data_IF_115886267827
#
_entry.id   IF_115886267827
#
_cell.length_a   1.000
_cell.length_b   1.000
_cell.length_c   1.000
_cell.angle_alpha   90.00
_cell.angle_beta   90.00
_cell.angle_gamma   90.00
#
_symmetry.space_group_name_H-M   'P 1'
#
loop_
_entity.id
_entity.type
_entity.pdbx_description
1 polymer ?
#
# COMPACT_ATOMS: atom_id res chain seq x y z
N UNK A 1 3.51 4.88 1.80
CA UNK A 1 2.31 4.02 1.18
C UNK A 1 2.90 4.29 0.03
N UNK A 2 2.86 2.64 -0.88
CA UNK A 2 2.79 2.36 -2.24
C UNK A 2 1.84 1.39 -2.35
N UNK A 3 0.73 2.01 -3.60
CA UNK A 3 -0.16 1.05 -4.41
C UNK A 3 0.52 0.26 -5.22
N UNK A 4 0.38 -1.01 -5.10
CA UNK A 4 0.52 -2.18 -6.19
C UNK A 4 -0.65 -2.82 -6.30
N UNK A 5 -0.51 -4.06 -7.22
CA UNK A 5 -1.43 -4.55 -7.67
C UNK A 5 -0.96 -6.58 -7.62
N UNK A 6 -1.61 -7.27 -7.47
CA UNK A 6 -1.16 -8.71 -7.50
C UNK A 6 -1.39 -8.88 -8.61
N UNK A 7 -0.59 -10.61 -8.93
CA UNK A 7 -1.44 -11.14 -10.15
C UNK A 7 -2.53 -11.35 -10.94
N UNK A 8 -4.04 -11.29 -9.82
CA UNK A 8 -4.87 -11.05 -10.56
C UNK A 8 -5.59 -9.48 -10.69
N UNK A 9 -4.79 -8.32 -10.58
CA UNK A 9 -4.91 -6.94 -10.48
C UNK A 9 -5.97 -6.69 -9.35
N UNK A 10 -5.73 -7.01 -8.80
CA UNK A 10 -6.64 -6.43 -7.34
C UNK A 10 -5.30 -5.59 -6.73
N UNK A 11 -5.73 -4.32 -6.21
CA UNK A 11 -4.97 -3.34 -5.28
C UNK A 11 -4.35 -4.09 -4.29
N UNK A 12 -3.39 -3.64 -3.84
CA UNK A 12 -2.65 -4.06 -2.66
C UNK A 12 -1.95 -2.15 -2.00
N UNK A 13 -2.36 -2.48 -0.76
CA UNK A 13 -1.24 -1.16 0.02
C UNK A 13 -0.20 -1.60 0.60
N UNK A 14 0.80 -0.91 0.75
CA UNK A 14 1.70 -1.17 1.25
C UNK A 14 2.46 -0.24 1.71
N UNK A 15 2.62 -0.30 3.28
CA UNK A 15 2.82 0.72 4.20
C UNK A 15 4.63 0.00 4.70
N UNK A 16 5.22 0.71 4.38
CA UNK A 16 6.75 0.42 4.61
C UNK A 16 7.80 1.70 5.25
N UNK A 17 9.20 1.51 5.91
CA UNK A 17 9.94 2.14 6.11
C UNK A 17 11.37 1.79 5.17
N UNK A 18 11.73 2.41 5.21
CA UNK A 18 13.54 2.41 4.37
C UNK A 18 14.92 2.60 5.81
N UNK A 19 15.22 1.96 5.54
CA UNK A 19 16.76 2.22 6.59
C UNK A 19 17.79 2.48 5.35
N UNK A 20 18.18 3.15 5.34
CA UNK A 20 19.50 3.66 4.10
C UNK A 20 20.83 3.26 4.84
N UNK A 21 20.97 3.55 5.93
CA UNK A 21 22.27 2.72 7.02
C UNK A 21 22.56 1.34 6.52
N UNK A 22 21.48 0.55 6.66
CA UNK A 22 21.37 -0.62 6.54
C UNK A 22 20.96 -1.28 4.81
N UNK A 23 20.75 -0.06 4.37
CA UNK A 23 19.79 -0.42 2.61
C UNK A 23 19.11 -1.69 3.11
N UNK A 24 18.23 -1.35 4.39
CA UNK A 24 16.72 -2.22 4.22
C UNK A 24 15.51 -1.46 3.66
N UNK A 25 14.62 -2.58 3.54
CA UNK A 25 13.26 -1.94 3.08
C UNK A 25 12.30 -2.48 4.30
N UNK A 26 11.79 -1.87 5.16
CA UNK A 26 10.75 -2.98 6.31
C UNK A 26 9.10 -2.32 6.21
N UNK A 27 8.75 -3.73 5.49
CA UNK A 27 6.99 -3.45 5.68
C UNK A 27 6.68 -4.00 6.56
N UNK A 28 5.77 -3.01 7.15
CA UNK A 28 5.01 -2.86 8.09
C UNK A 28 3.57 -3.02 8.18
N UNK A 29 2.94 -3.51 7.18
CA UNK A 29 1.75 -3.88 6.60
C UNK A 29 1.59 -4.30 4.96
N UNK A 30 0.68 -4.98 4.89
CA UNK A 30 0.04 -5.09 3.49
C UNK A 30 -1.43 -5.42 3.61
N UNK A 31 -2.13 -4.56 2.74
CA UNK A 31 -3.30 -5.68 3.17
C UNK A 31 -3.99 -4.84 1.33
N UNK A 32 -5.65 -5.62 0.92
CA UNK A 32 -6.13 -4.87 0.82
C UNK A 32 -7.09 -3.68 0.63
N UNK A 33 -6.96 -2.35 -0.27
CA UNK A 33 -8.04 -1.39 0.13
C UNK A 33 -9.09 -1.53 -0.12
N UNK A 34 -10.07 -1.49 1.01
CA UNK A 34 -11.59 -1.58 0.74
C UNK A 34 -12.30 -0.35 0.41
N UNK A 35 -12.64 -0.30 -1.08
CA UNK A 35 -13.56 0.53 -1.92
C UNK A 35 -14.24 1.20 -1.27
N UNK A 36 -14.88 0.90 -0.09
CA UNK A 36 -15.59 1.88 0.80
C UNK A 36 -14.91 3.11 1.23
N UNK A 37 -13.62 2.69 2.23
CA UNK A 37 -12.85 3.33 2.87
C UNK A 37 -12.17 4.52 1.89
N UNK A 38 -12.11 4.02 0.77
CA UNK A 38 -11.15 4.78 -0.05
C UNK A 38 -11.54 5.22 -1.33
N UNK A 39 -11.17 5.94 -2.11
CA UNK A 39 -11.44 6.60 -3.21
C UNK A 39 -11.34 5.68 -4.65
N UNK A 40 -11.46 6.33 -5.52
CA UNK A 40 -11.73 4.77 -6.53
C UNK A 40 -10.47 4.36 -7.44
N UNK A 41 -9.69 5.84 -6.94
CA UNK A 41 -8.47 5.03 -7.31
C UNK A 41 -7.08 4.77 -6.37
N UNK A 42 -7.76 4.17 -5.77
CA UNK A 42 -7.29 3.99 -4.31
C UNK A 42 -5.94 4.70 -3.80
N UNK A 43 -5.23 5.69 -4.13
CA UNK A 43 -4.54 6.75 -3.49
C UNK A 43 -5.10 7.56 -2.51
N UNK A 44 -5.89 7.86 -1.79
CA UNK A 44 -6.82 9.19 -1.00
C UNK A 44 -8.03 8.07 -0.39
N UNK A 45 -7.92 7.90 0.93
CA UNK A 45 -9.09 7.78 1.68
C UNK A 45 -10.63 8.83 1.76
N UNK A 46 -11.28 8.11 1.68
CA UNK A 46 -12.58 9.15 1.82
C UNK A 46 -12.95 9.79 3.27
N UNK A 47 -12.88 10.80 3.37
CA UNK A 47 -13.37 11.73 4.80
C UNK A 47 -14.48 10.92 5.33
#
# INVERSE_FOLDING_TARGET
MVLGYNKLQKPIHIVFSVNEAEKMIYIITVYEPDAQKWESDFKRRKE
#
